data_IF_445129761334
#
_entry.id   IF_445129761334
#
_cell.length_a   1.000
_cell.length_b   1.000
_cell.length_c   1.000
_cell.angle_alpha   90.00
_cell.angle_beta   90.00
_cell.angle_gamma   90.00
#
_symmetry.space_group_name_H-M   'P 1'
#
loop_
_entity.id
_entity.type
_entity.pdbx_description
1 polymer ?
#
# COMPACT_ATOMS: atom_id res chain seq x y z
N UNK A 1 51.59 -15.22 7.78
CA UNK A 1 50.55 -13.88 7.70
C UNK A 1 48.56 -13.95 7.65
N UNK A 2 48.17 -12.89 8.30
CA UNK A 2 47.05 -13.59 9.24
C UNK A 2 45.80 -13.51 7.69
N UNK A 3 44.84 -14.29 7.63
CA UNK A 3 43.91 -14.30 6.50
C UNK A 3 42.47 -13.43 7.25
N UNK A 4 41.78 -12.45 6.30
CA UNK A 4 40.51 -11.33 6.78
C UNK A 4 39.55 -11.95 6.66
N UNK A 5 38.83 -12.74 7.63
CA UNK A 5 37.53 -13.27 8.15
C UNK A 5 36.34 -12.41 7.54
N UNK A 6 35.42 -12.77 7.07
CA UNK A 6 33.90 -11.72 6.44
C UNK A 6 33.52 -11.38 8.04
N UNK A 7 32.95 -10.31 8.48
CA UNK A 7 32.88 -9.63 9.55
C UNK A 7 31.69 -9.76 10.29
N UNK A 8 32.04 -10.64 11.48
CA UNK A 8 31.06 -11.49 12.80
C UNK A 8 30.09 -10.12 13.12
N UNK A 9 30.43 -9.00 12.60
CA UNK A 9 29.46 -7.50 13.20
C UNK A 9 27.63 -7.90 12.78
N UNK A 10 27.77 -8.41 11.82
CA UNK A 10 26.62 -8.31 11.41
C UNK A 10 25.12 -9.45 11.59
N UNK A 11 26.16 -10.56 12.46
CA UNK A 11 25.46 -11.76 13.52
C UNK A 11 24.75 -11.52 14.59
N UNK A 12 25.26 -10.95 15.31
CA UNK A 12 25.28 -11.24 17.17
C UNK A 12 24.23 -9.72 17.17
N UNK A 13 23.53 -9.15 15.78
CA UNK A 13 22.36 -8.20 16.33
C UNK A 13 21.24 -9.04 15.99
N UNK A 14 21.58 -10.19 15.34
CA UNK A 14 20.10 -10.71 14.94
C UNK A 14 19.77 -11.76 16.38
N UNK A 15 20.56 -12.25 16.77
CA UNK A 15 20.46 -12.99 17.70
C UNK A 15 19.71 -12.42 19.37
N UNK A 16 19.76 -11.36 19.20
CA UNK A 16 18.86 -10.68 20.33
C UNK A 16 17.54 -10.32 20.65
N UNK A 17 16.79 -11.30 20.26
CA UNK A 17 15.25 -10.60 19.97
C UNK A 17 14.14 -12.14 19.72
N UNK A 18 13.96 -12.05 21.29
CA UNK A 18 13.42 -13.87 21.05
C UNK A 18 11.46 -14.00 20.80
N UNK A 19 10.96 -15.05 20.19
CA UNK A 19 9.56 -15.37 20.05
C UNK A 19 9.87 -16.84 19.47
N UNK A 20 10.45 -17.60 18.50
CA UNK A 20 10.76 -18.48 18.12
C UNK A 20 12.75 -18.91 18.03
N UNK A 21 13.29 -19.97 18.30
CA UNK A 21 14.39 -19.93 17.44
C UNK A 21 14.80 -20.39 16.60
N UNK A 22 15.24 -19.14 15.56
CA UNK A 22 15.62 -18.37 14.35
C UNK A 22 16.65 -19.31 13.73
N UNK A 23 17.18 -20.31 14.91
CA UNK A 23 17.93 -21.48 13.70
C UNK A 23 17.47 -22.61 13.15
N UNK A 24 16.19 -22.43 13.49
CA UNK A 24 14.85 -23.51 12.77
C UNK A 24 14.32 -23.33 11.23
N UNK A 25 14.80 -21.73 11.50
CA UNK A 25 14.55 -21.20 9.52
C UNK A 25 15.82 -21.43 8.91
N UNK A 26 14.80 -22.16 7.80
CA UNK A 26 15.72 -22.79 6.79
C UNK A 26 16.96 -21.85 6.11
N UNK A 27 17.80 -22.12 5.75
CA UNK A 27 19.13 -21.09 5.11
C UNK A 27 18.19 -19.91 4.05
N UNK A 28 17.76 -20.50 3.20
CA UNK A 28 16.56 -19.65 2.09
C UNK A 28 15.90 -18.21 3.15
N UNK A 29 14.95 -18.79 4.20
CA UNK A 29 14.13 -18.55 5.05
C UNK A 29 15.09 -16.87 5.70
N UNK A 30 16.19 -17.55 6.21
CA UNK A 30 17.61 -16.71 6.53
C UNK A 30 17.98 -15.22 6.06
N UNK A 31 18.04 -15.53 4.40
CA UNK A 31 18.10 -14.83 3.72
C UNK A 31 16.78 -13.46 3.54
N UNK A 32 16.02 -14.39 3.18
CA UNK A 32 15.04 -13.44 3.16
C UNK A 32 14.91 -12.29 4.37
N UNK A 33 14.85 -12.90 5.43
CA UNK A 33 14.76 -12.22 6.94
C UNK A 33 15.97 -11.44 6.72
N UNK A 34 17.32 -11.35 6.48
CA UNK A 34 18.75 -10.75 6.28
C UNK A 34 18.13 -9.64 4.91
N UNK A 35 17.61 -9.97 3.84
CA UNK A 35 17.10 -8.49 3.09
C UNK A 35 15.94 -8.09 3.31
N UNK A 36 15.26 -8.36 4.24
CA UNK A 36 13.94 -7.49 4.31
C UNK A 36 14.21 -6.58 6.03
N UNK A 37 15.32 -7.31 6.76
CA UNK A 37 15.63 -6.55 7.69
C UNK A 37 16.49 -5.46 7.52
N UNK A 38 17.19 -5.23 6.21
CA UNK A 38 18.54 -4.39 5.75
C UNK A 38 17.35 -3.12 4.61
N UNK A 39 16.90 -4.19 4.32
CA UNK A 39 15.90 -3.13 2.85
C UNK A 39 14.52 -2.65 3.02
N UNK A 40 14.11 -1.57 2.83
CA UNK A 40 13.34 -1.19 2.99
C UNK A 40 12.34 -1.90 1.38
N UNK A 41 10.99 -2.00 1.46
CA UNK A 41 10.42 -2.67 0.18
C UNK A 41 10.25 -1.92 -0.92
N UNK A 42 11.54 -1.46 -1.54
CA UNK A 42 11.30 -0.09 -2.45
C UNK A 42 12.09 -1.12 -3.69
N UNK A 43 10.54 -0.42 -5.07
CA UNK A 43 10.45 -0.86 -5.96
C UNK A 43 11.64 -1.55 -6.82
N UNK A 44 12.30 -1.07 -7.41
CA UNK A 44 12.86 -1.74 -8.14
C UNK A 44 14.83 -1.73 -7.84
N UNK A 45 14.49 -0.93 -7.05
CA UNK A 45 16.21 -0.31 -6.27
C UNK A 45 15.79 -1.07 -4.28
N UNK A 46 17.36 -1.22 -4.30
CA UNK A 46 17.13 -2.11 -2.84
C UNK A 46 17.47 -0.54 -2.01
N UNK A 47 17.05 -0.11 -0.75
CA UNK A 47 16.76 1.07 -0.32
C UNK A 47 17.48 0.63 1.04
N UNK A 48 18.10 1.40 2.08
CA UNK A 48 18.14 0.83 3.53
C UNK A 48 17.62 0.93 4.34
N UNK A 49 16.54 0.15 4.90
CA UNK A 49 15.95 0.06 5.93
C UNK A 49 16.35 0.76 7.50
N UNK A 50 16.09 1.46 7.80
CA UNK A 50 16.44 1.91 9.25
C UNK A 50 16.03 0.77 10.17
N UNK A 51 17.09 0.14 10.83
CA UNK A 51 17.32 -0.23 12.46
C UNK A 51 16.44 -0.29 13.00
N UNK A 52 15.71 0.67 13.41
CA UNK A 52 14.89 0.83 14.30
C UNK A 52 13.34 0.66 14.17
N UNK A 53 13.17 0.35 12.89
CA UNK A 53 11.96 0.55 12.07
C UNK A 53 10.77 -0.60 12.70
N UNK A 54 9.43 -0.46 13.09
CA UNK A 54 8.50 -0.82 13.96
C UNK A 54 8.16 -2.27 13.59
N UNK A 55 8.04 -2.03 11.78
CA UNK A 55 7.96 -3.29 11.21
C UNK A 55 8.30 -4.46 11.57
N UNK A 56 10.20 -3.78 11.34
CA UNK A 56 11.20 -5.08 11.86
C UNK A 56 11.27 -5.75 13.47
N UNK A 57 10.55 -4.71 13.90
CA UNK A 57 10.50 -5.32 15.23
C UNK A 57 9.26 -6.50 15.94
N UNK A 58 8.14 -5.79 15.14
CA UNK A 58 6.97 -6.83 15.40
C UNK A 58 7.06 -8.21 14.18
N UNK A 59 8.18 -8.33 13.34
CA UNK A 59 8.15 -9.21 12.93
C UNK A 59 9.02 -10.81 13.91
N UNK A 60 10.00 -9.78 14.71
CA UNK A 60 10.75 -10.73 15.94
C UNK A 60 9.56 -10.81 16.46
N UNK A 61 8.23 -10.15 17.35
CA UNK A 61 8.22 -10.36 18.13
C UNK A 61 6.23 -11.34 18.27
N UNK A 62 6.04 -11.33 16.70
CA UNK A 62 4.94 -12.70 16.50
C UNK A 62 5.51 -12.97 15.39
N UNK A 63 5.54 -14.50 15.28
CA UNK A 63 5.86 -15.64 14.51
C UNK A 63 5.00 -15.38 12.96
N UNK A 64 3.53 -15.23 13.67
CA UNK A 64 2.60 -15.02 12.18
C UNK A 64 2.98 -14.23 11.25
N UNK A 65 3.16 -12.66 11.85
CA UNK A 65 3.73 -11.33 11.42
C UNK A 65 4.43 -11.86 10.21
N UNK A 66 6.13 -12.35 11.11
CA UNK A 66 7.14 -12.42 9.87
C UNK A 66 7.04 -13.55 8.71
N UNK A 67 5.58 -14.47 9.31
CA UNK A 67 5.82 -15.28 7.85
C UNK A 67 5.23 -14.06 7.04
N UNK A 68 4.43 -13.01 6.86
CA UNK A 68 3.80 -11.99 5.99
C UNK A 68 4.68 -11.28 5.75
N UNK A 69 5.72 -11.02 6.23
CA UNK A 69 6.86 -9.94 6.07
C UNK A 69 7.51 -10.93 5.33
N UNK A 70 8.20 -11.93 5.31
CA UNK A 70 9.07 -12.77 4.48
C UNK A 70 7.97 -13.23 3.22
N UNK A 71 6.77 -13.10 3.52
CA UNK A 71 6.40 -13.57 2.09
C UNK A 71 6.18 -12.07 0.86
N UNK A 72 6.10 -11.25 1.41
CA UNK A 72 6.19 -10.15 0.70
C UNK A 72 7.55 -9.18 0.36
N UNK A 73 8.52 -9.84 0.87
CA UNK A 73 9.80 -9.50 1.16
C UNK A 73 10.47 -10.33 -0.07
N UNK A 74 10.02 -11.33 -0.38
CA UNK A 74 10.27 -11.97 -1.56
C UNK A 74 9.56 -11.73 -2.82
N UNK A 75 8.35 -11.50 -2.72
CA UNK A 75 8.05 -10.32 -3.71
C UNK A 75 8.99 -9.13 -4.16
N UNK A 76 9.62 -8.54 -3.39
CA UNK A 76 10.36 -7.50 -3.66
C UNK A 76 11.59 -8.08 -3.86
N UNK A 77 12.15 -8.80 -3.61
CA UNK A 77 13.40 -9.82 -3.69
C UNK A 77 13.17 -10.04 -5.35
N UNK A 78 12.00 -10.63 -5.91
CA UNK A 78 11.72 -10.74 -7.20
C UNK A 78 11.84 -9.52 -8.01
N UNK A 79 11.03 -8.35 -7.56
CA UNK A 79 11.41 -7.05 -8.73
C UNK A 79 12.55 -6.86 -8.79
N UNK A 80 13.92 -6.44 -7.68
CA UNK A 80 14.94 -6.14 -7.70
C UNK A 80 15.92 -7.09 -8.29
N UNK A 81 15.37 -8.70 -8.54
CA UNK A 81 16.45 -9.69 -9.29
C UNK A 81 15.63 -9.98 -10.48
N UNK A 82 14.44 -9.59 -10.82
CA UNK A 82 13.95 -10.00 -11.88
C UNK A 82 13.76 -11.62 -11.65
N UNK A 83 13.72 -12.38 -10.82
CA UNK A 83 13.62 -13.30 -10.93
C UNK A 83 13.08 -14.13 -9.19
N UNK A 84 12.16 -14.80 -9.23
CA UNK A 84 12.15 -15.42 -7.87
C UNK A 84 12.70 -16.83 -7.40
N UNK A 85 13.45 -16.92 -8.52
CA UNK A 85 13.76 -18.48 -8.40
C UNK A 85 14.60 -19.08 -7.03
N UNK A 86 15.49 -18.26 -6.57
CA UNK A 86 16.28 -18.43 -5.30
C UNK A 86 15.67 -18.45 -4.45
N UNK A 87 14.36 -17.73 -4.05
CA UNK A 87 13.08 -17.19 -2.94
C UNK A 87 11.64 -18.06 -3.30
N UNK A 88 12.03 -18.51 -4.65
CA UNK A 88 10.62 -19.54 -4.41
C UNK A 88 9.87 -20.40 -3.50
N UNK A 89 10.79 -21.31 -2.90
CA UNK A 89 10.34 -22.31 -1.73
C UNK A 89 10.20 -21.55 -0.33
N UNK A 90 11.20 -20.56 -0.01
CA UNK A 90 10.75 -19.95 1.14
C UNK A 90 9.17 -19.10 0.88
N UNK A 91 9.31 -18.05 -0.19
CA UNK A 91 7.61 -17.35 -0.56
C UNK A 91 6.75 -18.80 -0.07
N UNK A 92 7.08 -20.00 -0.90
CA UNK A 92 5.78 -20.92 -1.02
C UNK A 92 5.29 -20.98 0.47
N UNK A 93 6.43 -21.02 1.19
CA UNK A 93 6.45 -21.81 2.65
C UNK A 93 5.75 -20.42 3.49
N UNK A 94 6.18 -19.50 3.41
CA UNK A 94 5.81 -18.39 4.65
C UNK A 94 4.20 -18.08 3.56
N UNK A 95 4.03 -18.22 2.46
CA UNK A 95 2.49 -18.38 1.76
C UNK A 95 2.12 -18.77 2.47
N UNK A 96 2.14 -20.50 2.61
CA UNK A 96 1.26 -21.43 3.19
C UNK A 96 1.08 -21.39 4.63
N UNK A 97 1.84 -20.87 5.59
CA UNK A 97 1.93 -20.49 6.98
C UNK A 97 1.04 -19.36 7.36
N UNK A 98 1.06 -18.55 6.40
CA UNK A 98 0.22 -17.11 6.54
C UNK A 98 -1.33 -17.72 5.99
N UNK A 99 -1.57 -18.59 4.92
CA UNK A 99 -2.82 -19.15 4.87
C UNK A 99 -3.74 -20.34 5.98
N UNK A 100 -2.31 -20.79 6.57
CA UNK A 100 -3.06 -21.57 7.87
C UNK A 100 -3.76 -20.64 8.67
N UNK A 101 -2.47 -19.60 9.37
CA UNK A 101 -2.85 -18.54 10.10
C UNK A 101 -4.36 -17.58 9.67
N UNK A 102 -4.06 -16.99 8.94
CA UNK A 102 -5.79 -16.53 8.14
C UNK A 102 -6.86 -17.26 8.54
N UNK A 103 -6.79 -18.50 7.86
CA UNK A 103 -7.81 -19.89 8.31
C UNK A 103 -8.03 -20.04 9.37
N UNK A 104 -7.41 -20.13 10.38
CA UNK A 104 -7.42 -20.21 11.81
C UNK A 104 -8.14 -19.56 12.63
N UNK A 105 -7.49 -18.35 12.35
CA UNK A 105 -8.37 -17.20 12.93
C UNK A 105 -9.44 -16.76 12.61
N UNK A 106 -9.54 -17.11 10.90
CA UNK A 106 -11.17 -16.78 11.09
C UNK A 106 -12.37 -18.05 11.18
N UNK A 107 -11.92 -18.66 11.61
CA UNK A 107 -12.50 -20.06 11.96
C UNK A 107 -12.70 -19.95 13.91
N UNK A 108 -12.50 -18.98 14.29
CA UNK A 108 -12.46 -18.73 16.16
C UNK A 108 -12.90 -17.29 15.81
N UNK A 109 -14.29 -17.27 16.65
CA UNK A 109 -15.15 -15.46 16.31
C UNK A 109 -14.45 -14.43 17.18
N UNK A 110 -13.47 -15.01 18.19
CA UNK A 110 -12.95 -13.51 18.58
C UNK A 110 -11.62 -13.38 18.73
N UNK A 111 -11.60 -14.48 17.19
CA UNK A 111 -9.91 -13.32 16.59
C UNK A 111 -10.37 -13.24 15.13
N UNK A 112 -11.38 -13.52 14.48
CA UNK A 112 -12.04 -13.50 12.95
C UNK A 112 -11.82 -11.81 12.73
N UNK A 113 -12.30 -10.83 13.36
CA UNK A 113 -12.30 -9.94 13.28
C UNK A 113 -11.14 -9.03 13.76
N UNK A 114 -10.11 -9.47 13.81
CA UNK A 114 -8.82 -8.69 14.74
C UNK A 114 -8.17 -8.38 13.72
N UNK A 115 -7.51 -6.98 13.83
CA UNK A 115 -6.69 -6.14 13.40
C UNK A 115 -5.21 -7.13 12.33
N UNK A 116 -5.04 -8.57 13.32
CA UNK A 116 -3.63 -9.37 12.67
C UNK A 116 -4.47 -10.60 11.42
N UNK A 117 -5.83 -10.62 11.61
CA UNK A 117 -6.47 -11.16 10.66
C UNK A 117 -6.79 -10.21 9.24
N UNK A 118 -7.22 -8.93 9.61
CA UNK A 118 -6.94 -8.46 8.46
C UNK A 118 -5.62 -8.12 8.02
N UNK A 119 -4.55 -7.71 8.41
CA UNK A 119 -3.50 -8.06 7.84
C UNK A 119 -2.72 -9.44 7.08
N UNK A 120 -3.64 -10.69 7.80
CA UNK A 120 -2.89 -11.71 7.23
C UNK A 120 -3.82 -11.73 5.78
N UNK A 121 -4.84 -11.56 5.88
CA UNK A 121 -5.73 -11.95 4.80
C UNK A 121 -5.49 -10.84 3.54
N UNK A 122 -5.23 -9.23 4.09
CA UNK A 122 -4.52 -8.05 3.05
C UNK A 122 -3.36 -8.99 2.68
N UNK A 123 -2.36 -9.18 3.22
CA UNK A 123 -0.71 -9.73 2.66
C UNK A 123 -0.85 -11.06 2.27
N UNK A 124 -2.06 -11.30 2.07
CA UNK A 124 -2.34 -12.93 0.96
C UNK A 124 -2.38 -11.79 -0.31
N UNK A 125 -3.41 -10.85 -0.06
CA UNK A 125 -4.51 -10.50 -1.39
C UNK A 125 -2.88 -9.82 -2.28
N UNK A 126 -2.57 -9.23 -1.85
CA UNK A 126 -0.97 -8.38 -2.05
C UNK A 126 -0.16 -9.27 -2.85
N UNK A 127 0.20 -10.81 -1.86
CA UNK A 127 1.26 -11.32 -2.17
C UNK A 127 0.56 -12.16 -3.73
N UNK A 128 -0.35 -12.37 -3.53
CA UNK A 128 -1.49 -13.13 -5.18
C UNK A 128 -1.85 -12.07 -6.01
N UNK A 129 -1.46 -10.77 -5.69
CA UNK A 129 -1.98 -9.61 -6.82
C UNK A 129 -0.09 -9.70 -7.58
N UNK A 130 0.76 -9.63 -6.06
CA UNK A 130 1.96 -9.32 -7.26
C UNK A 130 2.88 -10.77 -8.19
N UNK A 131 2.25 -11.64 -7.88
CA UNK A 131 2.06 -12.54 -8.53
C UNK A 131 1.58 -12.69 -9.95
N UNK A 132 0.45 -12.03 -10.01
CA UNK A 132 -0.17 -11.82 -11.28
C UNK A 132 -1.51 -13.12 -11.21
N UNK A 133 -1.67 -13.37 -10.01
CA UNK A 133 -3.08 -14.06 -9.56
C UNK A 133 -4.18 -13.36 -8.89
N UNK A 134 -5.02 -12.69 -9.77
CA UNK A 134 -5.67 -12.15 -9.42
C UNK A 134 -7.24 -11.95 -8.97
N UNK A 135 -7.40 -13.49 -9.48
CA UNK A 135 -8.72 -14.34 -9.16
C UNK A 135 -8.13 -14.42 -7.84
N UNK A 136 -7.82 -15.33 -7.57
CA UNK A 136 -7.15 -15.12 -6.19
C UNK A 136 -7.19 -14.39 -5.22
N UNK A 137 -6.16 -12.91 -5.75
CA UNK A 137 -5.84 -12.03 -4.96
C UNK A 137 -7.28 -11.12 -4.75
N UNK A 138 -8.42 -11.23 -5.70
CA UNK A 138 -10.23 -10.97 -5.32
C UNK A 138 -11.05 -11.86 -4.46
N UNK A 139 -10.35 -12.78 -4.58
CA UNK A 139 -11.27 -13.75 -3.59
C UNK A 139 -10.81 -13.06 -1.73
N UNK A 140 -9.53 -13.40 -1.65
CA UNK A 140 -8.56 -12.33 -0.47
C UNK A 140 -9.46 -11.34 -0.18
N UNK A 141 -9.58 -10.30 -0.94
CA UNK A 141 -10.15 -8.99 -0.61
C UNK A 141 -11.92 -9.17 -0.31
N UNK A 142 -12.48 -10.12 -0.90
CA UNK A 142 -13.89 -10.33 -1.17
C UNK A 142 -13.77 -10.63 0.84
N UNK A 143 -12.76 -11.84 1.00
CA UNK A 143 -12.80 -12.09 2.43
C UNK A 143 -12.49 -11.05 3.75
N UNK A 144 -11.80 -9.98 3.19
CA UNK A 144 -11.48 -9.12 3.70
C UNK A 144 -12.67 -7.74 3.98
N UNK A 145 -13.36 -7.77 2.77
CA UNK A 145 -14.94 -7.13 2.95
C UNK A 145 -15.75 -7.57 4.03
N UNK A 146 -15.94 -9.09 3.74
CA UNK A 146 -16.82 -10.00 5.34
C UNK A 146 -16.39 -9.59 6.27
N UNK A 147 -15.20 -9.61 6.60
CA UNK A 147 -14.45 -9.68 7.83
C UNK A 147 -14.62 -8.39 8.07
N UNK A 148 -14.60 -7.45 7.30
CA UNK A 148 -14.81 -5.68 7.67
C UNK A 148 -16.19 -5.51 8.00
N UNK A 149 -17.17 -6.33 7.73
CA UNK A 149 -18.59 -5.67 7.73
C UNK A 149 -19.53 -5.39 9.44
N UNK A 150 -18.59 -5.08 10.04
CA UNK A 150 -19.21 -5.30 11.46
C UNK A 150 -18.14 -3.81 12.06
N UNK A 151 -17.41 -3.14 11.47
CA UNK A 151 -16.69 -1.98 11.35
C UNK A 151 -17.51 -0.93 10.89
N UNK A 152 -17.49 -0.07 11.94
CA UNK A 152 -18.53 1.42 11.59
C UNK A 152 -17.37 2.49 10.19
N UNK A 153 -17.51 2.02 8.82
CA UNK A 153 -17.02 2.53 8.10
C UNK A 153 -16.87 4.04 7.43
N UNK A 154 -16.88 4.81 8.29
CA UNK A 154 -16.26 6.06 7.81
C UNK A 154 -15.43 6.38 6.83
N UNK A 155 -15.36 7.15 5.63
CA UNK A 155 -14.64 6.96 4.43
C UNK A 155 -13.72 7.91 4.92
N UNK A 156 -12.31 7.32 4.92
CA UNK A 156 -11.10 8.57 4.86
C UNK A 156 -11.15 9.08 3.96
N UNK A 157 -9.96 10.32 4.40
CA UNK A 157 -9.68 10.95 3.09
C UNK A 157 -9.09 10.62 1.96
N UNK A 158 -8.07 9.77 2.70
CA UNK A 158 -7.81 8.83 0.89
C UNK A 158 -8.46 7.74 0.47
N UNK A 159 -9.51 7.25 1.19
CA UNK A 159 -10.71 6.78 -0.13
C UNK A 159 -11.53 7.55 -0.59
N UNK A 160 -11.82 9.24 -0.58
CA UNK A 160 -12.74 9.83 -0.68
C UNK A 160 -11.80 10.42 -2.15
N UNK A 161 -10.55 11.21 -1.78
CA UNK A 161 -9.72 11.38 -3.06
C UNK A 161 -9.40 10.04 -3.74
N UNK A 162 -9.53 8.61 -3.47
CA UNK A 162 -9.30 7.82 -4.40
C UNK A 162 -10.72 7.90 -5.41
N UNK A 163 -11.63 7.47 -4.77
CA UNK A 163 -13.00 7.36 -5.77
C UNK A 163 -12.75 8.52 -6.63
N UNK A 164 -12.82 9.84 -6.27
CA UNK A 164 -12.71 11.03 -7.04
C UNK A 164 -11.97 10.71 -8.20
N UNK A 165 -10.26 10.74 -7.77
CA UNK A 165 -9.71 10.42 -9.17
C UNK A 165 -9.95 9.69 -9.98
N UNK A 166 -10.73 7.59 -9.27
CA UNK A 166 -10.89 7.43 -10.54
C UNK A 166 -12.52 8.40 -11.11
N UNK A 167 -12.86 8.42 -10.94
CA UNK A 167 -13.75 9.25 -11.55
C UNK A 167 -13.45 10.28 -12.70
N UNK A 168 -12.18 10.97 -11.98
CA UNK A 168 -11.61 11.70 -13.30
C UNK A 168 -11.10 11.12 -14.10
N UNK A 169 -10.01 10.13 -13.77
CA UNK A 169 -9.99 9.12 -15.22
C UNK A 169 -10.88 8.40 -16.06
N UNK A 170 -12.14 8.26 -15.63
CA UNK A 170 -13.29 7.84 -16.36
C UNK A 170 -13.56 8.61 -17.06
N UNK A 171 -13.63 9.58 -16.90
CA UNK A 171 -14.25 11.31 -17.42
C UNK A 171 -13.22 11.80 -18.64
N UNK A 172 -12.39 11.67 -18.90
CA UNK A 172 -11.65 11.39 -20.41
C UNK A 172 -9.75 11.89 -19.64
N UNK A 173 -9.70 11.83 -18.77
CA UNK A 173 -7.71 11.88 -18.04
C UNK A 173 -6.83 10.63 -18.33
N UNK A 174 -7.78 9.10 -18.71
CA UNK A 174 -6.86 8.29 -18.88
C UNK A 174 -6.06 8.21 -19.80
N UNK A 175 -6.63 8.49 -21.09
CA UNK A 175 -5.79 8.77 -22.38
C UNK A 175 -4.11 9.71 -21.74
N UNK A 176 -4.21 10.55 -21.09
CA UNK A 176 -2.38 11.24 -20.07
C UNK A 176 -1.91 10.46 -19.66
N UNK A 177 -2.33 9.62 -19.14
CA UNK A 177 -1.42 8.63 -18.09
C UNK A 177 -1.29 7.29 -19.04
N UNK A 178 -1.86 7.08 -19.93
CA UNK A 178 -1.67 5.91 -20.80
C UNK A 178 -0.24 6.55 -21.68
N UNK A 179 -0.19 7.99 -22.17
CA UNK A 179 1.28 8.06 -23.31
C UNK A 179 2.18 8.63 -22.63
N UNK A 180 2.59 8.08 -20.78
CA UNK A 180 3.77 8.26 -20.22
C UNK A 180 5.04 7.83 -20.75
N UNK A 181 5.72 8.20 -20.88
CA UNK A 181 7.28 7.67 -21.54
C UNK A 181 7.84 7.08 -20.37
N UNK A 182 8.39 5.51 -20.14
CA UNK A 182 8.80 5.14 -19.27
C UNK A 182 7.64 4.69 -17.90
N UNK A 183 6.80 3.89 -18.33
CA UNK A 183 5.88 3.08 -17.44
C UNK A 183 6.37 3.49 -15.57
N UNK A 184 5.30 3.94 -14.46
CA UNK A 184 5.17 4.07 -13.29
C UNK A 184 4.39 2.71 -12.65
N UNK A 185 4.78 2.49 -12.14
CA UNK A 185 3.55 0.80 -11.13
C UNK A 185 2.55 1.70 -10.59
N UNK A 186 3.02 3.00 -9.71
CA UNK A 186 1.98 3.50 -9.24
C UNK A 186 0.52 4.55 -10.11
N UNK A 187 1.36 4.92 -11.25
CA UNK A 187 -0.02 6.10 -11.54
C UNK A 187 -0.33 4.53 -12.81
N UNK A 188 -0.11 3.49 -13.18
CA UNK A 188 -0.85 2.31 -13.81
C UNK A 188 -1.46 1.56 -12.82
N UNK A 189 -1.05 1.50 -11.43
CA UNK A 189 -2.08 1.04 -10.76
C UNK A 189 -3.26 1.67 -10.29
N UNK A 190 -2.69 2.78 -10.13
CA UNK A 190 -4.40 4.03 -10.39
C UNK A 190 -5.06 3.94 -11.12
N UNK A 191 -4.42 4.19 -12.63
CA UNK A 191 -5.34 3.61 -13.20
C UNK A 191 -6.28 1.91 -13.39
N UNK A 192 -5.36 1.44 -13.04
CA UNK A 192 -6.46 0.04 -13.48
C UNK A 192 -7.03 0.02 -11.81
N UNK A 193 -6.56 0.92 -10.64
CA UNK A 193 -7.62 0.76 -9.80
C UNK A 193 -9.20 1.56 -10.15
N UNK A 194 -8.71 2.63 -10.48
CA UNK A 194 -9.70 3.46 -10.62
C UNK A 194 -10.91 2.95 -11.67
N UNK A 195 -10.73 1.96 -12.60
CA UNK A 195 -11.31 1.52 -13.69
C UNK A 195 -12.14 0.26 -13.21
N UNK A 196 -11.50 -0.27 -12.00
CA UNK A 196 -12.07 -1.35 -11.34
C UNK A 196 -13.42 -1.47 -10.70
N UNK A 197 -14.74 -1.62 -10.81
CA UNK A 197 -15.66 -1.99 -10.09
C UNK A 197 -15.58 -3.26 -9.21
N UNK A 198 -15.64 -2.25 -7.75
CA UNK A 198 -15.56 -3.14 -6.49
C UNK A 198 -17.29 -4.10 -6.34
N UNK A 199 -17.90 -3.33 -7.50
CA UNK A 199 -19.49 -4.53 -7.26
C UNK A 199 -19.34 -5.52 -8.27
N UNK A 200 -18.70 -5.10 -9.41
CA UNK A 200 -18.08 -6.04 -10.20
C UNK A 200 -17.01 -6.90 -10.11
N UNK A 201 -16.63 -7.36 -8.95
CA UNK A 201 -15.92 -8.39 -8.08
C UNK A 201 -15.66 -9.35 -9.11
N UNK A 202 -14.41 -9.45 -9.94
CA UNK A 202 -13.96 -9.38 -11.37
C UNK A 202 -14.80 -9.39 -12.14
N UNK A 203 -15.17 -9.57 -13.39
CA UNK A 203 -15.48 -10.14 -14.39
C UNK A 203 -15.55 -11.78 -13.39
N UNK A 204 -16.23 -12.83 -13.47
CA UNK A 204 -16.16 -13.98 -12.70
C UNK A 204 -15.36 -14.49 -13.01
N UNK A 205 -14.86 -14.38 -14.43
CA UNK A 205 -13.52 -15.25 -14.71
C UNK A 205 -12.36 -13.48 -15.25
N UNK A 206 -11.32 -14.02 -14.27
CA UNK A 206 -10.11 -12.98 -14.91
C UNK A 206 -10.42 -12.81 -16.69
N UNK A 207 -10.69 -12.16 -17.18
CA UNK A 207 -10.64 -12.02 -18.56
C UNK A 207 -9.88 -13.40 -19.62
N UNK A 208 -10.47 -14.29 -19.58
CA UNK A 208 -10.05 -15.35 -20.37
C UNK A 208 -9.05 -15.46 -21.17
N UNK A 209 -7.73 -15.50 -20.87
CA UNK A 209 -6.45 -15.30 -22.02
C UNK A 209 -6.73 -14.82 -23.06
N UNK A 210 -7.17 -13.81 -23.93
CA UNK A 210 -6.73 -12.93 -24.57
C UNK A 210 -8.16 -13.32 -25.81
N UNK A 211 -9.02 -13.28 -25.16
CA UNK A 211 -10.48 -13.09 -25.78
C UNK A 211 -11.28 -11.98 -25.75
N UNK A 212 -11.68 -10.52 -26.55
CA UNK A 212 -11.94 -9.81 -26.27
C UNK A 212 -13.71 -9.47 -27.04
N UNK A 213 -14.42 -9.69 -25.40
CA UNK A 213 -15.46 -9.93 -25.91
C UNK A 213 -16.40 -8.25 -26.42
N UNK A 214 -16.83 -8.06 -27.44
CA UNK A 214 -17.35 -6.79 -27.96
C UNK A 214 -18.47 -6.33 -27.45
N UNK A 215 -19.24 -7.01 -26.14
CA UNK A 215 -20.30 -6.67 -25.29
C UNK A 215 -19.56 -5.61 -24.15
N UNK A 216 -18.77 -5.30 -24.11
CA UNK A 216 -18.06 -5.08 -22.74
C UNK A 216 -18.32 -3.37 -22.41
N UNK A 217 -18.17 -3.00 -21.21
CA UNK A 217 -18.71 -1.25 -21.15
C UNK A 217 -17.60 -0.32 -21.71
N UNK A 218 -17.83 0.60 -21.96
CA UNK A 218 -16.77 1.52 -22.56
C UNK A 218 -15.11 1.44 -21.72
N UNK A 219 -15.55 1.19 -20.50
CA UNK A 219 -14.13 1.37 -19.55
C UNK A 219 -13.52 0.08 -19.73
N UNK A 220 -14.17 -1.14 -19.92
CA UNK A 220 -13.55 -2.42 -20.28
C UNK A 220 -13.07 -2.20 -21.68
N UNK A 221 -13.61 -1.60 -22.23
CA UNK A 221 -13.03 -1.22 -23.78
C UNK A 221 -11.64 -0.51 -23.74
N UNK A 222 -11.80 0.43 -23.21
CA UNK A 222 -10.52 1.46 -22.94
C UNK A 222 -9.20 0.90 -22.31
N UNK A 223 -9.74 -0.40 -21.22
CA UNK A 223 -8.51 -1.36 -20.34
C UNK A 223 -8.31 -2.45 -21.44
N UNK A 224 -9.17 -2.68 -22.39
CA UNK A 224 -8.61 -3.82 -23.54
C UNK A 224 -7.66 -3.03 -24.75
N UNK A 225 -7.96 -2.16 -25.03
CA UNK A 225 -6.91 -1.47 -25.61
C UNK A 225 -5.83 -1.25 -25.56
N UNK A 226 -5.78 -0.87 -23.84
CA UNK A 226 -4.65 -0.29 -23.19
C UNK A 226 -3.35 -1.66 -22.89
N UNK A 227 -4.40 -2.72 -22.72
CA UNK A 227 -3.87 -3.68 -22.49
C UNK A 227 -2.76 -4.49 -23.29
N UNK A 228 -3.31 -4.12 -24.93
CA UNK A 228 -3.25 -4.91 -25.79
C UNK A 228 -1.89 -3.73 -26.13
N UNK A 229 -2.22 -2.76 -26.22
CA UNK A 229 -1.57 -1.79 -27.24
C UNK A 229 0.30 -1.54 -25.89
N UNK A 230 -0.13 -2.03 -24.93
CA UNK A 230 1.04 -2.19 -23.89
C UNK A 230 1.64 -3.88 -24.01
N UNK A 231 1.50 -4.65 -24.59
CA UNK A 231 2.05 -5.86 -24.38
C UNK A 231 1.34 -6.34 -23.52
N UNK A 232 1.05 -5.86 -22.32
CA UNK A 232 0.75 -6.03 -20.93
C UNK A 232 -0.14 -7.49 -20.64
N UNK A 233 -0.89 -8.06 -21.49
CA UNK A 233 -1.08 -9.65 -21.80
C UNK A 233 -0.14 -10.10 -22.21
N UNK A 234 1.06 -10.49 -22.96
CA UNK A 234 1.85 -10.53 -23.32
C UNK A 234 3.27 -10.45 -22.27
N UNK A 235 2.96 -9.58 -21.63
CA UNK A 235 4.19 -9.24 -20.45
C UNK A 235 3.78 -9.93 -19.26
N UNK A 236 2.25 -9.68 -18.70
CA UNK A 236 1.73 -10.75 -17.61
C UNK A 236 1.80 -11.80 -17.90
N UNK A 237 1.99 -12.57 -18.92
CA UNK A 237 2.20 -13.94 -19.29
C UNK A 237 3.45 -14.84 -20.00
N UNK A 238 4.19 -13.54 -19.91
CA UNK A 238 5.92 -13.99 -19.74
C UNK A 238 6.96 -14.94 -19.41
N UNK A 239 6.85 -16.16 -19.91
CA UNK A 239 7.34 -17.49 -19.08
C UNK A 239 6.08 -18.76 -18.98
N UNK A 240 4.75 -18.67 -19.68
CA UNK A 240 4.11 -19.75 -19.26
C UNK A 240 4.46 -19.99 -20.96
N UNK A 241 5.11 -21.37 -20.67
CA UNK A 241 5.42 -22.19 -21.90
C UNK A 241 4.40 -23.59 -21.76
N UNK A 242 3.60 -23.44 -22.47
CA UNK A 242 1.98 -24.57 -22.56
C UNK A 242 2.89 -25.73 -22.96
N UNK A 243 3.93 -25.90 -22.94
CA UNK A 243 4.54 -27.45 -23.48
C UNK A 243 5.57 -27.61 -22.39
N UNK A 244 5.84 -26.83 -21.21
CA UNK A 244 6.38 -27.31 -20.56
C UNK A 244 6.00 -26.84 -18.70
N UNK A 245 4.81 -26.54 -18.75
CA UNK A 245 4.01 -26.32 -17.51
C UNK A 245 4.81 -25.41 -16.30
N UNK A 246 5.84 -24.41 -16.53
CA UNK A 246 6.60 -24.34 -15.69
C UNK A 246 6.21 -22.73 -15.03
N UNK A 247 5.59 -23.07 -14.06
CA UNK A 247 4.96 -21.57 -13.51
C UNK A 247 6.07 -20.46 -13.24
N UNK A 248 6.57 -19.55 -13.59
CA UNK A 248 6.80 -18.25 -13.31
C UNK A 248 6.45 -17.67 -12.31
N UNK A 249 6.62 -17.25 -10.81
CA UNK A 249 6.04 -17.50 -10.01
C UNK A 249 5.85 -15.72 -9.66
N UNK A 250 6.83 -14.94 -11.16
CA UNK A 250 6.08 -13.64 -11.17
C UNK A 250 5.42 -13.18 -12.27
N UNK A 251 4.67 -12.42 -12.14
CA UNK A 251 3.77 -11.75 -12.95
C UNK A 251 4.37 -11.42 -14.61
N UNK A 252 5.33 -12.05 -15.69
CA UNK A 252 6.09 -12.00 -16.32
C UNK A 252 7.37 -11.11 -16.04
N UNK A 253 7.37 -10.28 -15.67
CA UNK A 253 8.44 -8.83 -15.23
C UNK A 253 8.33 -8.11 -14.05
N UNK A 254 8.98 -7.50 -13.23
CA UNK A 254 9.08 -6.69 -12.33
C UNK A 254 8.04 -5.74 -12.32
N UNK A 255 8.03 -5.10 -13.06
CA UNK A 255 6.66 -3.45 -13.31
C UNK A 255 5.69 -4.18 -13.10
N UNK A 256 5.24 -4.76 -14.01
CA UNK A 256 3.96 -5.41 -13.71
C UNK A 256 3.56 -6.07 -12.55
N UNK A 257 4.29 -6.63 -11.95
CA UNK A 257 4.23 -7.56 -10.93
C UNK A 257 3.95 -6.23 -9.65
N UNK A 258 5.04 -5.43 -9.70
CA UNK A 258 5.00 -4.45 -9.00
C UNK A 258 3.37 -3.60 -9.15
N UNK A 259 2.99 -3.36 -9.80
CA UNK A 259 1.70 -2.41 -10.73
C UNK A 259 0.48 -2.97 -10.23
N UNK A 260 0.33 -4.66 -9.79
CA UNK A 260 -0.93 -5.24 -9.62
C UNK A 260 -1.07 -5.45 -8.03
N UNK A 261 0.30 -5.29 -7.40
CA UNK A 261 0.64 -5.17 -6.13
C UNK A 261 0.04 -3.63 -5.89
N UNK A 262 0.74 -2.71 -5.92
CA UNK A 262 -0.13 -1.64 -5.58
C UNK A 262 -1.54 -1.28 -6.01
N UNK A 263 -1.75 -2.11 -7.03
CA UNK A 263 -3.57 -2.03 -7.00
C UNK A 263 -4.44 -2.39 -5.98
N UNK A 264 -3.85 -3.78 -5.96
CA UNK A 264 -4.44 -4.27 -4.39
C UNK A 264 -4.07 -3.74 -3.36
N UNK A 265 -3.70 -3.06 -3.32
CA UNK A 265 -3.44 -2.08 -2.35
C UNK A 265 -4.44 -1.00 -2.18
N UNK A 266 -4.53 -0.27 -3.24
CA UNK A 266 -5.77 0.82 -3.48
C UNK A 266 -7.26 -0.04 -3.11
N UNK A 267 -7.23 -1.05 -3.89
CA UNK A 267 -8.51 -2.23 -3.45
C UNK A 267 -8.65 -2.11 -1.89
N UNK A 268 -8.10 -2.56 -0.98
CA UNK A 268 -7.67 -2.31 0.24
C UNK A 268 -8.11 -0.97 1.18
N UNK A 269 -7.32 -0.29 0.69
CA UNK A 269 -8.14 0.77 1.00
C UNK A 269 -9.14 1.32 0.76
N UNK A 270 -9.59 1.11 -0.29
CA UNK A 270 -11.24 1.52 -0.71
C UNK A 270 -12.25 1.05 0.29
N UNK A 271 -11.84 -0.06 0.22
CA UNK A 271 -12.55 -1.11 1.72
C UNK A 271 -12.25 -0.58 3.17
N UNK A 272 -11.54 -0.13 3.25
CA UNK A 272 -10.85 -0.07 4.73
C UNK A 272 -11.63 1.32 5.23
N UNK A 273 -11.73 2.18 6.17
CA UNK A 273 -12.34 2.93 6.96
C UNK A 273 -11.49 4.25 8.05
N UNK A 274 -11.48 4.84 8.02
CA UNK A 274 -10.96 6.26 8.36
C UNK A 274 -10.25 5.31 9.69
N UNK A 275 -8.70 5.51 10.24
CA UNK A 275 -7.99 4.77 11.17
C UNK A 275 -8.18 3.18 11.48
N UNK A 276 -8.47 2.60 10.21
CA UNK A 276 -8.80 1.18 10.30
C UNK A 276 -7.63 0.44 10.01
N UNK A 277 -6.67 0.96 8.53
CA UNK A 277 -5.18 0.29 8.13
C UNK A 277 -3.99 0.44 9.08
N UNK A 278 -3.73 -1.27 9.22
CA UNK A 278 -2.30 -1.07 10.13
C UNK A 278 -1.54 -0.65 9.32
N UNK A 279 -0.04 0.10 10.73
CA UNK A 279 0.54 0.78 10.30
C UNK A 279 1.80 0.33 9.44
N UNK A 280 1.78 -1.10 9.10
CA UNK A 280 2.55 -1.78 8.23
C UNK A 280 2.23 -2.03 6.56
N UNK A 281 0.85 -1.76 6.97
CA UNK A 281 0.08 -1.82 5.48
C UNK A 281 0.33 -0.54 4.63
N UNK A 282 0.17 0.45 5.79
CA UNK A 282 0.74 2.10 4.95
C UNK A 282 2.17 2.18 5.24
N UNK A 283 2.78 1.31 5.78
CA UNK A 283 4.39 1.73 5.32
C UNK A 283 4.87 0.90 4.41
N UNK A 284 4.36 -0.04 3.92
CA UNK A 284 4.72 -0.53 2.73
C UNK A 284 3.90 -0.14 1.59
N UNK A 285 2.90 0.74 1.61
CA UNK A 285 2.74 1.40 0.44
C UNK A 285 3.10 2.90 0.49
N UNK A 286 3.50 3.43 1.45
CA UNK A 286 3.93 4.61 0.99
C UNK A 286 5.70 4.12 0.45
N UNK A 287 6.15 3.66 0.93
CA UNK A 287 7.18 3.22 0.54
C UNK A 287 7.05 2.50 -0.65
N UNK A 288 6.29 2.24 -1.37
CA UNK A 288 5.98 2.19 -3.32
C UNK A 288 5.78 3.23 -3.62
N UNK A 289 4.68 4.36 -2.98
CA UNK A 289 4.72 5.57 -3.28
C UNK A 289 5.68 6.92 -3.73
N UNK A 290 6.71 6.64 -2.17
CA UNK A 290 7.21 7.63 -2.57
C UNK A 290 8.30 7.60 -3.26
N UNK A 291 8.52 5.91 -4.01
CA UNK A 291 9.90 5.50 -4.56
C UNK A 291 9.76 6.01 -6.41
N UNK A 292 8.31 5.67 -6.43
CA UNK A 292 7.95 6.40 -7.88
C UNK A 292 7.45 7.64 -8.50
N UNK A 293 7.03 8.53 -7.03
CA UNK A 293 7.41 9.82 -7.41
C UNK A 293 8.50 10.59 -7.22
N UNK A 294 9.60 10.19 -6.71
CA UNK A 294 10.79 10.64 -6.44
C UNK A 294 11.89 10.52 -8.01
N UNK A 295 11.31 9.47 -8.35
CA UNK A 295 12.16 9.39 -9.54
C UNK A 295 11.49 10.19 -11.09
N UNK A 296 10.17 10.71 -10.50
CA UNK A 296 9.93 11.81 -11.51
C UNK A 296 9.37 12.95 -11.30
N UNK A 297 9.73 13.53 -10.35
CA UNK A 297 10.08 14.99 -10.12
C UNK A 297 10.40 16.02 -11.62
N UNK A 298 11.35 15.64 -12.13
CA UNK A 298 11.82 16.45 -13.07
C UNK A 298 10.66 16.46 -14.47
N UNK A 299 10.14 15.09 -14.81
CA UNK A 299 9.10 15.30 -15.80
C UNK A 299 8.19 15.50 -15.55
N UNK A 300 7.37 15.57 -14.55
CA UNK A 300 5.90 15.95 -13.80
C UNK A 300 5.75 17.43 -13.77
N UNK A 301 6.99 17.89 -13.44
CA UNK A 301 7.27 19.55 -13.76
C UNK A 301 7.22 20.35 -15.18
N UNK A 302 7.96 19.34 -15.69
CA UNK A 302 7.87 19.64 -16.95
C UNK A 302 6.40 19.28 -18.50
N UNK A 303 5.53 18.93 -17.58
CA UNK A 303 4.08 18.77 -18.50
C UNK A 303 3.24 19.32 -17.79
N UNK A 304 1.98 20.43 -18.73
CA UNK A 304 1.47 21.08 -18.07
C UNK A 304 0.39 20.35 -17.38
N UNK A 305 0.26 19.19 -17.55
CA UNK A 305 -1.10 18.01 -16.74
C UNK A 305 -0.40 17.48 -15.66
N UNK A 306 1.30 17.06 -15.60
CA UNK A 306 2.04 16.45 -14.64
C UNK A 306 2.07 17.22 -13.32
N UNK A 307 1.99 17.99 -13.68
CA UNK A 307 2.48 18.96 -12.03
C UNK A 307 1.16 19.08 -11.02
N UNK A 308 -0.54 19.06 -11.47
CA UNK A 308 -1.60 18.67 -10.79
C UNK A 308 -1.71 17.16 -10.55
N UNK A 309 -1.16 16.24 -11.11
CA UNK A 309 -1.37 15.25 -11.22
C UNK A 309 -0.57 14.82 -9.56
N UNK A 310 0.90 15.54 -9.88
CA UNK A 310 1.72 15.29 -8.92
C UNK A 310 1.58 15.64 -7.54
N UNK A 311 1.01 16.94 -7.77
CA UNK A 311 0.75 17.90 -6.65
C UNK A 311 -0.62 17.14 -5.69
N UNK A 312 -2.00 15.71 -6.62
CA UNK A 312 -2.65 15.33 -5.86
C UNK A 312 -2.01 13.93 -5.40
N UNK A 313 -0.70 13.53 -6.27
CA UNK A 313 -0.16 12.18 -5.55
C UNK A 313 0.30 12.60 -3.94
N UNK A 314 1.50 13.78 -4.37
CA UNK A 314 1.88 13.97 -2.79
C UNK A 314 0.45 13.81 -1.48
N UNK A 315 -0.64 14.52 -1.86
CA UNK A 315 -1.64 14.78 -1.00
C UNK A 315 -2.27 13.16 -0.31
N UNK A 316 -2.37 12.89 -1.87
CA UNK A 316 -2.77 11.23 -1.66
C UNK A 316 -2.28 10.29 -0.64
N UNK A 317 -0.46 10.55 -0.69
CA UNK A 317 -0.02 9.97 0.30
C UNK A 317 0.73 10.47 1.75
N UNK A 318 0.05 12.10 1.74
CA UNK A 318 0.17 12.68 3.09
C UNK A 318 -1.25 12.23 3.91
N UNK A 319 -2.26 11.93 3.07
CA UNK A 319 -3.34 11.53 3.38
C UNK A 319 -3.34 10.02 3.80
N UNK A 320 -3.01 9.26 3.42
CA UNK A 320 -2.81 7.77 3.59
C UNK A 320 -1.65 7.48 4.81
N UNK A 321 -0.72 8.60 5.08
CA UNK A 321 0.30 8.63 6.36
C UNK A 321 -0.18 8.49 7.10
N UNK A 322 -1.51 9.38 7.39
CA UNK A 322 -2.52 10.35 8.31
C UNK A 322 -3.62 9.43 8.92
N UNK A 323 -3.86 8.29 8.16
CA UNK A 323 -4.84 7.28 8.11
C UNK A 323 -4.47 6.12 8.76
N UNK A 324 -2.89 5.90 9.28
CA UNK A 324 -2.76 4.43 9.40
C UNK A 324 -2.53 4.53 11.38
N UNK A 325 -3.37 3.34 11.65
CA UNK A 325 -3.58 2.97 12.83
C UNK A 325 -2.22 2.37 13.57
N UNK A 326 -1.63 3.12 14.47
CA UNK A 326 -0.49 2.52 15.38
C UNK A 326 -1.69 1.61 16.68
N UNK A 327 -0.63 0.60 17.03
CA UNK A 327 -1.04 -0.38 17.97
C UNK A 327 0.14 -0.39 19.29
N UNK A 328 1.29 0.59 18.97
CA UNK A 328 2.16 0.89 19.89
C UNK A 328 2.90 2.24 19.35
N UNK A 329 3.80 2.60 20.18
CA UNK A 329 4.58 3.91 20.64
C UNK A 329 5.66 3.69 19.61
N UNK A 330 5.80 2.94 18.86
CA UNK A 330 6.97 2.40 18.15
C UNK A 330 6.62 2.66 16.25
N UNK A 331 5.12 2.07 16.39
CA UNK A 331 4.40 2.35 15.30
C UNK A 331 3.75 3.56 14.90
N UNK A 332 3.32 4.59 16.48
CA UNK A 332 2.76 5.67 16.13
C UNK A 332 4.40 6.84 16.17
N UNK A 333 5.38 6.47 15.98
CA UNK A 333 6.82 7.01 15.65
C UNK A 333 7.01 6.94 14.09
N UNK A 334 7.09 5.94 13.78
CA UNK A 334 6.84 5.29 12.27
C UNK A 334 5.97 6.22 11.21
N UNK A 335 4.47 6.43 11.88
CA UNK A 335 3.69 6.80 11.03
C UNK A 335 4.24 8.63 11.22
N UNK A 336 4.75 8.83 12.11
CA UNK A 336 5.16 10.33 12.19
C UNK A 336 6.41 11.12 11.40
N UNK A 337 7.11 9.79 11.18
CA UNK A 337 8.14 9.92 10.00
C UNK A 337 7.45 10.08 8.48
N UNK A 338 6.36 9.26 8.48
CA UNK A 338 6.05 9.24 7.00
C UNK A 338 5.46 10.38 6.67
N UNK A 339 4.05 11.02 7.89
CA UNK A 339 3.71 12.49 7.89
C UNK A 339 4.88 13.58 7.07
N UNK A 340 6.44 13.49 8.45
CA UNK A 340 7.09 14.09 8.17
C UNK A 340 7.77 14.44 6.33
N UNK A 341 7.78 12.92 5.98
CA UNK A 341 8.24 12.90 4.46
C UNK A 341 7.63 13.45 3.37
N UNK A 342 6.05 13.04 3.69
CA UNK A 342 4.94 13.70 2.84
C UNK A 342 5.09 15.04 3.05
N UNK A 343 4.58 16.09 4.34
CA UNK A 343 4.71 17.11 4.71
C UNK A 343 6.26 18.09 3.87
N UNK A 344 7.07 17.68 3.86
CA UNK A 344 8.31 17.71 3.40
C UNK A 344 8.10 18.01 1.51
N UNK A 345 7.52 17.07 0.67
CA UNK A 345 6.91 16.79 -0.37
C UNK A 345 6.01 17.69 -1.03
N UNK A 346 4.94 18.24 -0.02
CA UNK A 346 3.85 19.00 0.06
C UNK A 346 5.18 20.38 -0.34
N UNK A 347 5.60 20.85 0.86
CA UNK A 347 6.30 22.14 0.73
C UNK A 347 7.43 22.32 -0.76
N UNK A 348 8.17 20.97 -1.34
CA UNK A 348 8.39 21.27 -2.36
C UNK A 348 7.69 21.76 -3.54
N UNK A 349 6.51 20.48 -3.62
CA UNK A 349 5.94 20.76 -4.87
C UNK A 349 4.96 22.13 -4.90
N UNK A 350 4.93 22.75 -3.53
CA UNK A 350 4.12 23.91 -3.63
C UNK A 350 5.11 25.36 -4.01
N UNK A 351 6.46 24.64 -3.65
CA UNK A 351 7.34 25.94 -4.38
C UNK A 351 7.64 25.70 -5.71
N UNK A 352 7.81 24.68 -6.14
CA UNK A 352 8.18 24.00 -8.00
C UNK A 352 6.76 24.34 -8.67
N UNK A 353 5.56 24.72 -8.24
CA UNK A 353 4.14 25.04 -8.83
C UNK A 353 4.01 26.47 -8.23
N UNK A 354 4.60 27.04 -7.60
CA UNK A 354 4.06 28.97 -7.15
C UNK A 354 2.73 28.52 -6.27
N UNK A 355 2.60 27.60 -5.62
CA UNK A 355 1.18 27.52 -4.70
C UNK A 355 1.79 28.37 -3.49
N UNK A 356 1.00 29.56 -3.24
CA UNK A 356 1.29 30.48 -1.89
C UNK A 356 0.03 30.19 -0.85
N UNK A 357 -0.86 29.96 -1.59
CA UNK A 357 -2.66 29.46 -1.16
C UNK A 357 -3.17 28.20 -1.11
N UNK A 358 -3.95 28.56 -0.22
CA UNK A 358 -5.12 27.21 -0.32
C UNK A 358 -5.92 27.60 -1.76
N UNK A 359 -6.36 28.64 -2.47
CA UNK A 359 -6.91 28.93 -3.42
C UNK A 359 -6.44 28.81 -4.68
N UNK A 360 -5.02 29.09 -4.84
CA UNK A 360 -3.96 28.53 -5.75
C UNK A 360 -4.17 26.74 -5.65
N UNK A 361 -3.58 26.32 -4.35
CA UNK A 361 -3.31 24.74 -4.15
C UNK A 361 -5.37 24.14 -5.38
N UNK A 362 -5.92 24.80 -4.87
CA UNK A 362 -7.27 24.23 -4.97
C UNK A 362 -7.29 24.47 -6.77
N UNK A 363 -6.96 25.55 -7.54
CA UNK A 363 -6.80 25.89 -8.87
C UNK A 363 -5.87 24.63 -9.37
N UNK A 364 -5.21 24.64 -8.80
CA UNK A 364 -3.91 23.48 -9.46
C UNK A 364 -5.01 21.64 -9.42
N UNK A 365 -5.24 21.84 -7.92
CA UNK A 365 -6.23 20.16 -8.18
C UNK A 365 -7.06 20.11 -9.03
N UNK A 366 -8.22 20.90 -9.71
CA UNK A 366 -8.87 21.09 -10.45
C UNK A 366 -8.15 21.04 -11.78
N UNK A 367 -7.19 20.97 -12.01
CA UNK A 367 -6.20 20.17 -13.18
C UNK A 367 -6.51 18.89 -13.16
N UNK A 368 -6.54 17.90 -11.97
CA UNK A 368 -6.53 16.74 -12.18
C UNK A 368 -8.09 16.15 -10.83
N UNK A 369 -8.36 16.62 -10.24
CA UNK A 369 -10.23 16.85 -9.45
C UNK A 369 -10.78 17.82 -9.85
N UNK A 370 -11.79 17.53 -10.73
CA UNK A 370 -12.54 18.93 -11.04
C UNK A 370 -13.64 19.24 -10.20
N UNK A 371 -13.74 18.11 -9.11
CA UNK A 371 -14.96 18.06 -8.19
C UNK A 371 -14.21 17.86 -6.43
N UNK A 372 -14.44 18.97 -5.67
CA UNK A 372 -14.51 18.82 -4.35
C UNK A 372 -14.96 19.17 -3.70
N UNK A 373 -15.96 17.68 -2.66
CA UNK A 373 -16.96 18.45 -1.58
C UNK A 373 -16.11 19.00 -0.43
N UNK A 374 -17.01 19.54 0.26
CA UNK A 374 -16.56 20.66 1.36
C UNK A 374 -15.33 19.81 2.68
N UNK A 375 -16.40 19.03 2.54
CA UNK A 375 -15.60 18.37 3.71
C UNK A 375 -14.19 17.44 3.33
N UNK A 376 -13.75 17.30 2.37
CA UNK A 376 -12.51 16.91 1.63
C UNK A 376 -11.80 18.35 1.57
N UNK A 377 -12.66 19.38 1.19
CA UNK A 377 -11.65 20.35 1.06
C UNK A 377 -10.84 20.94 2.26
N UNK A 378 -11.49 20.98 3.00
CA UNK A 378 -10.87 20.90 4.78
C UNK A 378 -9.97 20.37 5.18
N UNK A 379 -10.54 18.92 4.50
CA UNK A 379 -9.22 17.85 5.37
C UNK A 379 -8.16 17.71 4.61
N UNK A 380 -8.14 18.33 3.17
CA UNK A 380 -7.22 19.17 2.37
C UNK A 380 -6.03 20.17 2.74
N UNK A 381 -7.14 20.94 3.23
CA UNK A 381 -6.45 22.36 3.61
C UNK A 381 -5.66 21.89 4.90
N UNK A 382 -6.11 21.06 5.78
CA UNK A 382 -5.40 21.02 6.80
C UNK A 382 -3.95 20.38 6.66
N UNK A 383 -4.38 19.54 5.82
CA UNK A 383 -3.14 18.44 5.48
C UNK A 383 -2.10 19.24 5.25
N UNK A 384 -2.70 20.50 4.23
CA UNK A 384 -1.59 21.22 3.32
C UNK A 384 -0.95 22.59 4.41
N UNK A 385 -1.96 22.81 5.21
CA UNK A 385 -1.74 23.80 5.98
C UNK A 385 -0.63 23.44 6.84
N UNK A 386 -0.52 22.57 7.49
CA UNK A 386 -0.03 21.85 8.64
C UNK A 386 1.42 21.25 7.82
N UNK A 387 1.52 21.14 7.08
CA UNK A 387 3.03 20.71 5.97
C UNK A 387 3.77 22.53 6.14
N UNK A 388 2.82 23.50 6.14
CA UNK A 388 3.80 24.74 5.87
C UNK A 388 3.87 25.51 7.23
N UNK A 389 2.97 25.15 8.44
CA UNK A 389 3.21 25.42 10.01
C UNK A 389 4.49 24.71 10.34
N UNK A 390 5.53 25.12 11.10
CA UNK A 390 6.23 24.82 11.86
C UNK A 390 5.90 23.98 13.20
N UNK A 391 6.14 22.63 12.66
CA UNK A 391 5.52 21.63 13.55
C UNK A 391 5.74 21.90 14.97
N UNK A 392 4.38 22.33 15.81
CA UNK A 392 4.06 22.68 16.96
C UNK A 392 2.79 21.69 17.46
N UNK A 393 3.24 20.18 18.18
CA UNK A 393 2.33 20.16 19.06
C UNK A 393 0.66 19.81 18.50
N UNK A 394 0.50 19.63 17.42
CA UNK A 394 -1.08 19.39 16.63
C UNK A 394 -1.72 17.86 17.39
N UNK A 395 -1.01 16.83 17.91
CA UNK A 395 -1.69 16.43 18.15
C UNK A 395 -1.81 15.81 19.79
N UNK A 396 -2.25 16.73 20.93
CA UNK A 396 -2.71 16.94 22.44
C UNK A 396 -4.10 16.88 22.31
N UNK A 397 -5.03 16.84 21.30
CA UNK A 397 -6.45 17.79 21.88
C UNK A 397 -7.60 16.77 20.56
N UNK A 398 -7.49 15.15 20.87
CA UNK A 398 -8.60 14.48 20.22
C UNK A 398 -9.10 13.75 21.05
N UNK A 399 -9.08 13.77 22.54
CA UNK A 399 -9.59 13.03 23.10
C UNK A 399 -10.72 13.14 24.18
N UNK A 400 -10.96 13.98 24.23
CA UNK A 400 -11.68 14.49 25.76
C UNK A 400 -13.28 15.58 25.09
N UNK A 401 -13.99 14.32 24.30
CA UNK A 401 -15.57 14.53 24.63
C UNK A 401 -16.12 13.16 24.73
N UNK A 402 -16.14 12.40 25.79
CA UNK A 402 -17.60 12.36 26.19
C UNK A 402 -17.27 11.50 27.92
N UNK A 403 -17.28 12.89 28.82
CA UNK A 403 -17.61 12.09 30.44
C UNK A 403 -18.67 13.75 30.62
N UNK A 404 -19.70 13.39 30.49
CA UNK A 404 -20.72 14.60 31.32
C UNK A 404 -20.93 13.57 32.86
N UNK A 405 -20.62 14.60 33.76
CA UNK A 405 -20.95 14.00 34.91
C UNK A 405 -22.13 14.16 35.23
N UNK A 406 -22.82 13.11 36.17
CA UNK A 406 -24.24 12.67 36.92
C UNK A 406 -24.46 13.95 37.33
N UNK A 407 -25.76 14.42 37.33
CA UNK A 407 -26.50 15.44 37.89
C UNK A 407 -26.75 14.84 39.54
N UNK A 408 -25.96 15.72 40.28
CA UNK A 408 -26.51 15.51 41.79
C UNK A 408 -27.50 15.96 42.38
N UNK A 409 -29.01 15.52 42.59
CA UNK A 409 -30.13 15.89 42.69
C UNK A 409 -29.31 16.19 44.96
N UNK A 410 -30.16 17.24 45.38
CA UNK A 410 -30.24 17.82 46.44
C UNK A 410 -30.69 16.62 47.53
N UNK A 411 -29.47 16.96 48.36
CA UNK A 411 -29.73 16.43 49.66
C UNK A 411 -29.36 17.83 50.70
N UNK A 412 -30.62 17.87 51.76
CA UNK A 412 -30.87 18.94 52.68
C UNK A 412 -29.97 18.89 53.56
N UNK A 413 -29.14 19.94 54.61
CA UNK A 413 -29.16 19.74 55.57
C UNK A 413 -30.05 19.61 56.84
N UNK A 414 -29.30 18.53 57.91
CA UNK A 414 -29.55 18.56 59.44
C UNK A 414 -28.80 18.76 60.42
N UNK A 415 -29.29 19.82 60.93
CA UNK A 415 -28.91 20.38 61.86
C UNK A 415 -27.06 21.30 61.89
#
# INVERSE_FOLDING_TARGET
MAGLAPTQLGNRLLDSYVGGSYETLPEASKRLLCHFSKFAVWGEHPVSRELESSVVHRAFENQGYMHMCLMLSACQWAWVKGSMDEVRVPFLYHKSVTYQLARERLSNADTAHTGETMLAISALALAEGAIGDLDTSSKHLKGFRLAMRHHDIRPSLAQKMFKMAGEGLRASKSAKLVNFPDYRPTFMALLFASIWDISALPPTEAPKYGWWEESDTQAARLWQNHTKDLELDYEISRGFDPNTCMPRILNGDPKSSRTCFIATFFYLFSEVGSGQMDAVLVDWLLEQLIDDLTVMDEWLLATSWGGPLWFWCVLFGAAIASSGRAASPREEKQLRKWVEVYNSRIVQISRALVIETWDMARAVLRGFMPILDHEMDRELYEIWQGAHEPIGNWWGEATTLSTMPPRMDEVKPVE
#
